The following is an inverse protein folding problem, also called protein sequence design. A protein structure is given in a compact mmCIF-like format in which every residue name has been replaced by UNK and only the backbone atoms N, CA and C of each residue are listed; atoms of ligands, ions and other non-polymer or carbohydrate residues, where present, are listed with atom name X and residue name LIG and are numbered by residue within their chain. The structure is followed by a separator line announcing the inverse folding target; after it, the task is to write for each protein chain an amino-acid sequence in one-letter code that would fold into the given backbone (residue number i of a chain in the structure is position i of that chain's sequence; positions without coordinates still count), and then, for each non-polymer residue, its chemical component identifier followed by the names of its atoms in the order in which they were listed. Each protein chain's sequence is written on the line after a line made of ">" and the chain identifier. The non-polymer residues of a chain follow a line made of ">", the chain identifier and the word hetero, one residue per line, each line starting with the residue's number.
data_IF_944905728660
#
_entry.id   IF_944905728660
#
_cell.length_a   1.000
_cell.length_b   1.000
_cell.length_c   1.000
_cell.angle_alpha   90.00
_cell.angle_beta   90.00
_cell.angle_gamma   90.00
#
_symmetry.space_group_name_H-M   'P 1'
#
loop_
_entity.id
_entity.type
_entity.pdbx_description
1 polymer ?
#
# COMPACT_ATOMS: atom_id res chain seq x y z
N UNK A 1 37.01 -77.29 32.55
CA UNK A 1 37.35 -76.17 33.86
C UNK A 1 37.09 -74.99 32.61
N UNK A 2 36.25 -74.18 32.55
CA UNK A 2 35.91 -72.73 32.91
C UNK A 2 36.26 -71.55 32.60
N UNK A 3 35.89 -71.11 31.08
CA UNK A 3 35.10 -70.02 31.25
C UNK A 3 35.51 -68.67 31.47
N UNK A 4 35.37 -67.82 30.38
CA UNK A 4 34.99 -66.31 30.48
C UNK A 4 35.24 -65.78 28.93
N UNK A 5 34.62 -65.49 28.12
CA UNK A 5 33.62 -64.27 28.21
C UNK A 5 34.07 -63.25 26.81
N UNK A 6 33.19 -63.77 25.74
CA UNK A 6 32.51 -62.34 24.61
C UNK A 6 31.45 -61.74 24.77
N UNK A 7 31.41 -60.49 25.24
CA UNK A 7 30.81 -59.46 25.42
C UNK A 7 30.06 -59.53 24.31
N UNK A 8 28.48 -59.38 24.39
CA UNK A 8 26.98 -59.06 23.29
C UNK A 8 27.12 -57.99 23.24
N UNK A 9 27.42 -57.46 21.83
CA UNK A 9 26.80 -56.07 21.14
C UNK A 9 25.23 -56.38 20.76
N UNK A 10 24.61 -55.75 21.88
CA UNK A 10 23.26 -55.75 21.58
C UNK A 10 22.69 -54.88 20.53
N UNK A 11 21.34 -55.44 19.65
CA UNK A 11 20.55 -54.79 18.97
C UNK A 11 19.99 -53.56 19.36
N UNK A 12 20.77 -52.39 19.29
CA UNK A 12 20.32 -50.97 19.29
C UNK A 12 20.52 -50.07 18.58
N UNK A 13 20.44 -50.16 17.43
CA UNK A 13 20.85 -49.74 16.00
C UNK A 13 19.52 -49.55 15.10
N UNK A 14 18.30 -50.30 15.40
CA UNK A 14 17.33 -50.61 14.14
C UNK A 14 16.14 -49.70 14.53
N UNK A 15 16.10 -49.48 16.02
CA UNK A 15 14.63 -48.90 16.40
C UNK A 15 14.87 -47.55 16.27
N UNK A 16 15.87 -47.10 16.35
CA UNK A 16 16.54 -45.07 16.33
C UNK A 16 16.29 -44.60 14.88
N UNK A 17 16.78 -45.50 13.97
CA UNK A 17 16.44 -45.60 12.60
C UNK A 17 14.86 -45.09 12.15
N UNK A 18 14.02 -46.11 12.62
CA UNK A 18 13.14 -45.38 12.05
C UNK A 18 11.98 -44.60 12.76
N UNK A 19 12.00 -44.17 13.77
CA UNK A 19 11.32 -43.13 14.79
C UNK A 19 12.47 -41.82 13.86
N UNK A 20 13.12 -41.57 13.33
CA UNK A 20 13.59 -40.91 12.84
C UNK A 20 12.78 -40.22 11.38
N UNK A 21 12.33 -40.95 11.06
CA UNK A 21 11.81 -40.91 9.46
C UNK A 21 10.28 -40.60 9.58
N UNK A 22 9.53 -40.64 10.77
CA UNK A 22 8.32 -40.62 10.90
C UNK A 22 8.15 -39.40 11.73
N UNK A 23 8.91 -38.39 12.35
CA UNK A 23 8.68 -37.10 12.63
C UNK A 23 9.21 -36.17 11.92
N UNK A 24 9.40 -36.45 10.34
CA UNK A 24 9.59 -35.45 9.41
C UNK A 24 8.22 -35.50 8.60
N UNK A 25 7.35 -35.86 8.82
CA UNK A 25 5.72 -35.69 8.94
C UNK A 25 4.89 -35.29 9.68
N UNK A 26 5.71 -33.96 10.02
CA UNK A 26 4.49 -33.16 10.95
C UNK A 26 4.04 -32.28 9.64
N UNK A 27 2.74 -32.63 9.39
CA UNK A 27 1.41 -31.44 9.69
C UNK A 27 2.36 -30.73 8.56
N UNK A 28 2.42 -30.73 7.33
CA UNK A 28 2.37 -29.89 6.17
C UNK A 28 0.56 -29.89 5.72
N UNK A 29 -0.66 -29.53 6.45
CA UNK A 29 -1.84 -29.37 6.58
C UNK A 29 -1.91 -28.41 4.88
N UNK A 30 -1.88 -29.35 3.91
CA UNK A 30 -2.50 -28.06 2.35
C UNK A 30 -3.22 -27.81 3.38
N UNK A 31 -3.66 -26.17 2.67
CA UNK A 31 -4.71 -25.24 3.31
C UNK A 31 -6.13 -25.50 2.61
N UNK A 32 -6.94 -26.15 3.92
CA UNK A 32 -8.23 -26.50 3.53
C UNK A 32 -8.96 -25.37 2.24
N UNK A 33 -9.86 -26.42 1.98
CA UNK A 33 -10.47 -25.57 0.77
C UNK A 33 -11.44 -24.69 1.28
N UNK A 34 -11.62 -24.64 2.29
CA UNK A 34 -12.24 -23.32 3.10
C UNK A 34 -11.50 -21.91 2.93
N UNK A 35 -10.36 -22.12 2.68
CA UNK A 35 -9.41 -20.96 2.96
C UNK A 35 -8.88 -19.67 1.53
N UNK A 36 -10.36 -19.61 0.95
CA UNK A 36 -10.37 -19.12 -0.52
C UNK A 36 -11.46 -17.80 0.01
N UNK A 37 -10.45 -17.08 -0.21
CA UNK A 37 -11.09 -15.11 0.00
C UNK A 37 -13.00 -15.21 -0.99
N UNK A 38 -13.60 -14.58 -0.40
CA UNK A 38 -14.71 -14.73 -0.72
C UNK A 38 -14.88 -13.42 -1.37
N UNK A 39 -14.15 -12.57 -1.33
CA UNK A 39 -14.00 -10.80 -2.24
C UNK A 39 -13.33 -11.47 -3.54
N UNK A 40 -14.57 -10.62 -4.16
CA UNK A 40 -14.52 -10.70 -6.02
C UNK A 40 -14.04 -9.13 -6.31
N UNK A 41 -14.22 -8.27 -5.44
CA UNK A 41 -14.03 -6.66 -5.74
C UNK A 41 -13.13 -6.37 -4.12
N UNK A 42 -11.81 -5.74 -4.60
CA UNK A 42 -11.27 -4.58 -4.09
C UNK A 42 -11.46 -2.91 -4.02
N UNK A 43 -11.57 -2.50 -3.44
CA UNK A 43 -11.41 -0.80 -3.20
C UNK A 43 -10.61 -0.26 -2.34
N UNK A 44 -10.09 0.50 -2.82
CA UNK A 44 -8.70 1.18 -2.27
C UNK A 44 -8.90 2.82 -1.88
N UNK A 45 -9.49 3.30 -0.38
CA UNK A 45 -9.93 4.60 -1.02
C UNK A 45 -8.72 5.02 0.22
N UNK A 46 -7.59 6.13 -0.85
CA UNK A 46 -6.66 7.05 0.14
C UNK A 46 -7.34 8.34 0.02
N UNK A 47 -7.34 9.59 1.77
CA UNK A 47 -7.84 10.33 1.86
C UNK A 47 -6.31 11.06 2.25
N UNK A 48 -5.97 11.85 1.33
CA UNK A 48 -5.04 12.36 1.38
C UNK A 48 -4.30 13.23 2.35
N UNK A 49 -3.05 13.50 2.83
CA UNK A 49 -2.63 14.04 3.73
C UNK A 49 -3.27 14.23 4.99
N UNK A 50 -3.97 13.44 5.35
CA UNK A 50 -4.66 13.49 7.12
C UNK A 50 -3.63 13.02 8.02
N UNK A 51 -4.17 14.25 9.33
CA UNK A 51 -3.36 13.48 10.73
C UNK A 51 -4.39 13.26 11.49
N UNK A 52 -3.87 12.18 12.30
CA UNK A 52 -4.59 11.47 13.13
C UNK A 52 -5.15 12.05 14.56
N UNK A 53 -4.30 13.19 14.71
CA UNK A 53 -4.76 13.93 15.35
C UNK A 53 -6.59 14.93 15.19
N UNK A 54 -6.62 15.00 13.96
CA UNK A 54 -7.97 15.90 13.23
C UNK A 54 -9.36 14.67 12.79
N UNK A 55 -8.19 13.15 12.84
CA UNK A 55 -9.13 12.03 12.60
C UNK A 55 -9.46 11.33 13.97
N UNK A 56 -8.09 10.34 13.54
CA UNK A 56 -8.57 9.21 14.60
C UNK A 56 -8.17 9.30 16.07
N UNK A 57 -7.64 10.31 16.65
CA UNK A 57 -7.27 10.72 17.78
C UNK A 57 -8.46 11.39 18.52
N UNK A 58 -9.32 11.96 17.87
CA UNK A 58 -10.39 13.09 18.48
C UNK A 58 -11.56 12.64 18.08
N UNK A 59 -11.97 11.31 17.81
CA UNK A 59 -13.19 10.22 17.51
C UNK A 59 -14.84 10.56 17.99
N UNK A 60 -15.86 11.24 17.63
CA UNK A 60 -16.07 10.93 16.64
C UNK A 60 -15.58 12.09 15.51
N UNK A 61 -14.89 13.46 16.33
CA UNK A 61 -14.80 14.35 15.60
C UNK A 61 -15.80 14.85 14.35
N UNK A 62 -14.05 15.31 13.39
CA UNK A 62 -14.70 15.23 12.14
C UNK A 62 -14.90 14.17 11.50
N UNK A 63 -15.07 12.94 11.57
CA UNK A 63 -15.32 11.71 11.14
C UNK A 63 -15.88 10.56 11.93
N UNK A 64 -17.35 10.95 11.82
CA UNK A 64 -18.17 10.88 12.47
C UNK A 64 -18.82 9.13 12.01
N UNK A 65 -18.67 9.27 10.42
CA UNK A 65 -19.03 8.27 9.43
C UNK A 65 -17.94 6.75 9.86
N UNK A 66 -16.43 7.15 9.56
CA UNK A 66 -15.95 6.53 9.59
C UNK A 66 -15.51 6.15 11.09
N UNK A 67 -15.48 6.52 11.63
CA UNK A 67 -15.18 6.72 13.58
C UNK A 67 -16.66 5.30 13.95
N UNK A 68 -17.46 5.86 14.06
CA UNK A 68 -18.94 5.02 14.45
C UNK A 68 -19.56 4.21 13.61
N UNK A 69 -19.70 4.44 12.49
CA UNK A 69 -20.54 3.53 11.33
C UNK A 69 -19.91 2.75 10.42
N UNK A 70 -18.72 2.57 10.12
CA UNK A 70 -17.89 1.66 9.13
C UNK A 70 -16.92 1.11 10.12
N UNK A 71 -16.29 1.74 10.89
CA UNK A 71 -15.22 0.95 12.12
C UNK A 71 -16.13 -0.24 12.56
N UNK A 72 -17.39 -0.48 12.99
CA UNK A 72 -17.91 -1.44 13.63
C UNK A 72 -17.85 -2.55 12.50
N UNK A 73 -18.07 -2.65 11.27
CA UNK A 73 -18.17 -3.48 10.02
C UNK A 73 -16.82 -4.30 9.77
N UNK A 74 -15.51 -3.57 10.05
CA UNK A 74 -14.12 -4.38 9.72
C UNK A 74 -13.34 -3.94 10.91
N UNK A 75 -11.93 -4.20 10.57
CA UNK A 75 -10.30 -3.88 11.62
C UNK A 75 -10.27 -3.18 11.24
N UNK A 76 -9.71 -2.13 12.69
CA UNK A 76 -8.94 -0.91 12.38
C UNK A 76 -7.98 -1.18 12.88
N UNK A 77 -6.76 -0.65 12.16
CA UNK A 77 -5.62 -0.48 12.36
C UNK A 77 -4.58 0.98 12.71
N UNK A 78 -4.48 1.04 14.09
CA UNK A 78 -4.15 2.36 14.63
C UNK A 78 -2.72 2.43 14.31
N UNK A 79 -2.05 1.45 13.95
CA UNK A 79 -0.19 1.09 13.59
C UNK A 79 0.41 1.12 12.39
N UNK A 80 -0.99 1.48 11.26
CA UNK A 80 -0.88 1.10 10.24
C UNK A 80 0.33 2.89 10.15
N UNK A 81 1.47 2.48 9.26
CA UNK A 81 2.32 3.98 9.30
C UNK A 81 2.26 4.05 7.43
N UNK A 82 3.26 5.10 7.27
CA UNK A 82 4.13 5.46 6.39
C UNK A 82 6.07 5.26 6.71
N UNK A 83 6.43 4.69 6.92
CA UNK A 83 7.69 4.40 7.28
C UNK A 83 9.10 4.96 6.47
N UNK A 84 8.47 5.27 5.56
CA UNK A 84 9.70 5.56 4.38
C UNK A 84 9.47 6.87 3.63
N UNK A 85 8.86 7.38 2.35
CA UNK A 85 8.87 8.47 1.54
C UNK A 85 7.48 8.83 1.83
N UNK A 86 7.25 10.26 2.93
CA UNK A 86 6.18 10.61 3.38
C UNK A 86 5.40 11.64 2.16
N UNK A 87 5.74 11.53 0.55
CA UNK A 87 5.01 12.32 -0.35
C UNK A 87 4.14 11.51 -0.75
N UNK A 88 3.41 12.51 -1.28
CA UNK A 88 2.36 11.93 -1.88
C UNK A 88 2.43 10.54 -3.17
N UNK A 89 3.45 11.25 -4.11
CA UNK A 89 3.73 9.73 -5.18
C UNK A 89 4.32 8.94 -4.76
N UNK A 90 5.07 8.78 -3.09
CA UNK A 90 5.71 8.06 -2.93
C UNK A 90 4.97 6.93 -2.46
N UNK A 91 4.14 7.12 -1.23
CA UNK A 91 2.85 6.88 -0.95
C UNK A 91 2.52 5.64 -1.30
N UNK A 92 1.96 6.60 -2.67
CA UNK A 92 0.41 6.03 -3.41
C UNK A 92 1.26 4.68 -4.52
N UNK A 93 2.61 5.14 -4.94
CA UNK A 93 3.41 3.61 -5.18
C UNK A 93 3.83 2.69 -4.47
N UNK A 94 4.28 3.15 -3.23
CA UNK A 94 4.21 1.91 -1.83
C UNK A 94 2.78 1.22 -1.86
N UNK A 95 1.91 1.89 -1.53
CA UNK A 95 0.08 1.24 -1.52
C UNK A 95 -0.16 0.28 -3.23
N UNK A 96 0.45 0.66 -3.96
CA UNK A 96 0.50 -0.08 -5.54
C UNK A 96 1.61 -1.20 -5.68
N UNK A 97 2.20 -0.80 -5.38
CA UNK A 97 3.40 -1.88 -5.78
C UNK A 97 4.07 -3.02 -4.55
N UNK A 98 3.59 -2.27 -3.42
CA UNK A 98 4.55 -3.35 -2.01
C UNK A 98 6.02 -2.96 -2.03
N UNK A 99 6.20 -1.52 -2.69
CA UNK A 99 7.58 -0.93 -2.79
C UNK A 99 7.80 0.10 -2.43
N UNK A 100 8.41 0.63 -1.24
CA UNK A 100 8.83 1.48 -0.91
C UNK A 100 9.91 2.40 -1.95
N UNK A 101 9.71 3.28 -2.38
CA UNK A 101 10.56 4.25 -3.15
C UNK A 101 10.55 5.30 -3.65
N UNK A 102 11.77 6.27 -3.20
CA UNK A 102 11.49 7.75 -3.71
C UNK A 102 11.04 7.78 -5.01
N UNK A 103 10.16 9.08 -5.26
CA UNK A 103 9.99 8.93 -6.83
C UNK A 103 9.27 10.46 -7.22
N UNK A 104 9.44 11.07 -8.08
CA UNK A 104 9.37 12.71 -8.32
C UNK A 104 7.60 12.80 -7.49
N UNK A 105 7.69 13.82 -6.93
CA UNK A 105 6.51 14.18 -6.70
C UNK A 105 5.29 14.96 -7.75
N UNK A 106 5.40 15.16 -9.21
CA UNK A 106 5.12 16.21 -9.88
C UNK A 106 4.60 15.45 -10.97
N UNK A 107 4.70 13.99 -11.38
CA UNK A 107 3.83 12.78 -12.12
C UNK A 107 4.83 12.69 -13.29
N UNK A 108 5.92 12.85 -12.97
CA UNK A 108 7.04 12.72 -14.45
C UNK A 108 8.06 11.53 -14.26
N UNK A 109 7.44 10.74 -13.04
CA UNK A 109 8.60 9.25 -13.11
C UNK A 109 7.18 8.38 -13.26
N UNK A 110 7.88 7.48 -13.69
CA UNK A 110 6.45 6.15 -12.96
C UNK A 110 7.48 5.40 -12.44
N UNK A 111 6.65 4.62 -11.50
CA UNK A 111 7.38 3.32 -10.18
C UNK A 111 8.42 2.75 -10.91
N UNK A 112 9.33 1.92 -10.41
CA UNK A 112 10.36 0.95 -10.32
C UNK A 112 9.66 -0.38 -10.69
N UNK A 113 8.54 -0.70 -10.03
CA UNK A 113 7.69 -1.89 -10.46
C UNK A 113 6.43 -1.96 -10.84
N UNK A 114 5.97 -2.57 -11.44
CA UNK A 114 4.21 -2.93 -11.88
C UNK A 114 3.88 -3.18 -10.63
N UNK A 115 2.26 -2.29 -10.77
CA UNK A 115 1.50 -2.09 -9.72
C UNK A 115 0.52 -3.55 -9.80
N UNK A 116 0.27 -3.98 -8.58
CA UNK A 116 -1.11 -4.48 -8.23
C UNK A 116 -2.07 -4.91 -9.33
N UNK A 117 -2.18 -3.55 -9.83
CA UNK A 117 -3.20 -3.29 -11.01
C UNK A 117 -3.05 -4.40 -12.43
N UNK A 118 -1.23 -3.73 -12.85
CA UNK A 118 -0.47 -4.78 -14.07
C UNK A 118 -0.43 -6.17 -13.56
N UNK A 119 -0.10 -6.57 -12.69
CA UNK A 119 -0.19 -8.01 -11.65
C UNK A 119 -1.28 -8.82 -11.78
N UNK A 120 -2.99 -7.76 -11.70
CA UNK A 120 -4.02 -8.79 -11.32
C UNK A 120 -4.56 -8.81 -13.27
N UNK A 121 -4.02 -7.62 -13.93
CA UNK A 121 -4.88 -7.95 -15.07
C UNK A 121 -3.98 -8.78 -16.47
N UNK A 122 -2.67 -8.72 -15.91
CA UNK A 122 -1.54 -10.02 -16.50
C UNK A 122 -2.13 -11.63 -16.16
N UNK A 123 -2.53 -11.60 -14.81
CA UNK A 123 -2.83 -12.67 -13.93
C UNK A 123 -4.32 -13.44 -14.34
N UNK A 124 -5.21 -12.45 -14.71
CA UNK A 124 -6.67 -12.63 -14.64
C UNK A 124 -7.05 -12.77 -16.60
N UNK A 125 -6.17 -12.11 -17.32
CA UNK A 125 -6.48 -11.70 -18.65
C UNK A 125 -7.55 -11.37 -18.94
N UNK A 126 -8.23 -10.14 -17.92
CA UNK A 126 -9.06 -9.22 -17.86
C UNK A 126 -8.82 -8.19 -18.78
N UNK A 127 -9.95 -7.52 -19.38
CA UNK A 127 -9.59 -5.83 -19.85
C UNK A 127 -9.16 -4.88 -19.11
N UNK A 128 -8.78 -3.84 -19.18
CA UNK A 128 -8.08 -2.56 -18.50
C UNK A 128 -8.91 -2.48 -18.06
N UNK A 129 -10.22 -2.40 -18.53
CA UNK A 129 -12.06 -1.34 -17.88
C UNK A 129 -11.50 -2.62 -16.10
N UNK A 130 -11.06 -3.69 -16.05
CA UNK A 130 -11.35 -4.70 -14.82
C UNK A 130 -10.60 -4.07 -13.59
N UNK A 131 -10.01 -2.64 -14.15
CA UNK A 131 -9.05 -2.63 -12.82
C UNK A 131 -8.66 -0.75 -12.99
N UNK A 132 -9.15 -0.28 -11.87
CA UNK A 132 -9.03 1.85 -11.92
C UNK A 132 -8.11 2.30 -11.00
N UNK A 133 -7.40 3.28 -11.42
CA UNK A 133 -7.37 4.25 -11.21
C UNK A 133 -7.46 5.59 -10.81
N UNK A 134 -8.79 6.00 -10.05
CA UNK A 134 -9.56 7.49 -9.96
C UNK A 134 -9.14 8.16 -9.27
N UNK A 135 -8.88 9.24 -9.68
CA UNK A 135 -7.93 10.18 -8.70
C UNK A 135 -7.89 11.55 -8.85
N UNK A 136 -8.24 12.62 -8.07
CA UNK A 136 -8.03 14.04 -7.38
C UNK A 136 -7.20 14.77 -7.97
N UNK A 137 -5.63 14.28 -7.77
CA UNK A 137 -5.06 14.56 -8.51
C UNK A 137 -4.26 13.93 -9.99
N UNK A 138 -4.08 14.41 -10.62
CA UNK A 138 -3.63 13.65 -12.38
C UNK A 138 -2.15 13.44 -11.82
N UNK A 139 -1.61 13.79 -11.33
CA UNK A 139 0.03 13.03 -11.51
C UNK A 139 -0.18 11.75 -10.87
N UNK A 140 -1.23 11.65 -10.15
CA UNK A 140 -1.34 9.73 -9.89
C UNK A 140 -1.64 8.97 -11.01
N UNK A 141 -1.70 9.49 -12.47
CA UNK A 141 -2.05 8.56 -13.58
C UNK A 141 -0.67 7.92 -13.47
N UNK A 142 0.53 7.99 -13.01
CA UNK A 142 1.44 7.32 -13.39
C UNK A 142 1.54 5.89 -12.39
N UNK A 143 0.94 5.96 -11.42
CA UNK A 143 0.66 4.50 -11.33
C UNK A 143 0.13 3.36 -11.56
N UNK A 144 -0.34 3.62 -13.11
CA UNK A 144 -1.18 2.78 -14.00
C UNK A 144 0.37 2.13 -14.99
N UNK A 145 1.75 2.57 -15.35
CA UNK A 145 2.45 1.75 -15.18
C UNK A 145 3.77 1.69 -14.71
N UNK A 146 4.69 1.63 -15.21
CA UNK A 146 6.08 1.31 -14.53
C UNK A 146 7.47 1.35 -15.28
N UNK A 147 8.55 1.69 -15.07
CA UNK A 147 9.57 1.55 -15.70
C UNK A 147 10.69 0.26 -15.54
N UNK A 148 9.83 -0.64 -14.94
CA UNK A 148 10.67 -1.94 -14.86
C UNK A 148 10.72 -2.92 -16.38
N UNK A 149 11.73 -3.05 -17.14
CA UNK A 149 12.24 -3.78 -18.02
C UNK A 149 10.85 -4.69 -18.43
N UNK A 150 10.24 -4.97 -19.67
CA UNK A 150 9.29 -5.78 -19.86
C UNK A 150 8.09 -5.80 -19.21
N UNK A 151 8.09 -5.05 -18.41
CA UNK A 151 6.61 -4.54 -18.43
C UNK A 151 6.09 -3.27 -18.38
N UNK A 152 7.06 -2.22 -18.53
CA UNK A 152 6.50 -1.24 -19.33
C UNK A 152 5.16 -1.36 -20.38
N UNK A 153 4.58 -0.71 -20.28
CA UNK A 153 3.18 -0.39 -21.56
C UNK A 153 2.03 -1.46 -21.25
N UNK A 154 2.35 -2.48 -20.58
CA UNK A 154 1.75 -3.66 -20.75
C UNK A 154 0.83 -3.80 -19.52
N UNK A 155 -0.54 -4.36 -19.57
CA UNK A 155 -1.37 -4.64 -18.72
C UNK A 155 -1.72 -3.55 -18.00
N UNK A 156 -1.74 -2.50 -18.74
CA UNK A 156 -1.98 -1.00 -18.17
C UNK A 156 -3.70 -1.32 -17.21
N UNK A 157 -3.91 -0.87 -16.11
CA UNK A 157 -4.99 0.02 -15.59
C UNK A 157 -6.22 1.32 -16.57
N UNK A 158 -7.40 1.06 -16.24
CA UNK A 158 -7.71 2.69 -16.65
C UNK A 158 -7.68 3.28 -15.50
N UNK A 159 -7.58 4.55 -16.25
CA UNK A 159 -7.18 6.31 -15.62
C UNK A 159 -8.37 6.77 -15.37
N UNK A 160 -8.56 7.58 -14.57
CA UNK A 160 -8.95 8.71 -15.00
C UNK A 160 -8.46 9.46 -13.43
N UNK A 161 -7.93 10.43 -13.87
CA UNK A 161 -7.10 11.39 -13.06
C UNK A 161 -6.82 12.65 -13.09
N UNK A 162 -7.06 13.66 -12.27
CA UNK A 162 -7.29 15.27 -12.70
C UNK A 162 -8.79 15.51 -13.05
N UNK A 163 -8.70 16.64 -13.60
CA UNK A 163 -9.64 17.61 -14.61
C UNK A 163 -10.27 16.66 -15.25
N UNK A 164 -9.81 15.98 -16.57
CA UNK A 164 -9.65 15.88 -17.35
C UNK A 164 -8.59 14.40 -18.60
N UNK A 165 -7.65 14.40 -17.05
CA UNK A 165 -6.47 13.64 -17.36
C UNK A 165 -5.32 14.41 -17.13
N UNK A 166 -4.09 13.40 -17.70
CA UNK A 166 -2.66 13.96 -17.08
C UNK A 166 -2.19 15.37 -17.05
N UNK A 167 -1.75 16.37 -16.74
CA UNK A 167 -1.48 17.81 -16.85
C UNK A 167 -2.59 18.65 -16.29
N UNK A 168 -3.96 18.23 -16.50
CA UNK A 168 -4.90 18.99 -16.44
C UNK A 168 -5.48 19.80 -14.89
N UNK A 169 -4.12 19.40 -13.89
CA UNK A 169 -4.68 20.00 -12.44
C UNK A 169 -5.68 18.82 -12.02
N UNK A 170 -5.74 19.46 -10.85
CA UNK A 170 -6.44 18.83 -9.69
C UNK A 170 -8.06 18.90 -9.85
N UNK A 171 -8.99 18.00 -9.08
CA UNK A 171 -10.06 17.93 -9.28
C UNK A 171 -10.93 17.76 -7.87
N UNK A 172 -11.88 18.64 -7.92
CA UNK A 172 -12.62 18.13 -6.48
C UNK A 172 -12.91 17.08 -6.07
N UNK A 173 -13.10 16.40 -4.61
CA UNK A 173 -13.17 15.12 -4.30
C UNK A 173 -14.37 14.46 -4.83
N UNK A 174 -15.71 15.63 -4.54
CA UNK A 174 -16.99 15.51 -5.04
C UNK A 174 -17.29 15.36 -6.57
N UNK A 175 -16.72 15.82 -7.52
CA UNK A 175 -16.76 15.59 -8.68
C UNK A 175 -15.67 13.86 -8.85
N UNK A 176 -14.97 13.80 -8.09
CA UNK A 176 -13.95 12.39 -8.25
C UNK A 176 -14.91 11.48 -7.52
N UNK A 177 -16.19 11.63 -6.84
CA UNK A 177 -16.90 10.58 -6.16
C UNK A 177 -18.26 10.39 -7.62
N UNK A 178 -18.29 11.37 -7.63
CA UNK A 178 -19.27 11.26 -8.82
C UNK A 178 -18.54 10.48 -10.37
N UNK A 179 -17.23 10.31 -10.88
CA UNK A 179 -16.56 9.69 -11.43
C UNK A 179 -16.44 8.00 -11.08
N UNK A 180 -16.38 8.06 -9.86
CA UNK A 180 -15.99 6.52 -9.29
C UNK A 180 -17.43 5.82 -9.26
N UNK A 181 -18.35 6.35 -8.68
CA UNK A 181 -19.72 5.97 -9.04
C UNK A 181 -20.48 5.48 -10.61
N UNK A 182 -19.66 6.48 -11.10
CA UNK A 182 -20.28 5.73 -12.76
C UNK A 182 -19.53 4.90 -13.24
N UNK A 183 -17.84 4.62 -12.99
CA UNK A 183 -17.34 3.70 -13.18
C UNK A 183 -17.90 2.65 -12.28
N UNK A 184 -17.87 1.97 -11.02
CA UNK A 184 -18.57 1.36 -10.52
C UNK A 184 -19.76 1.20 -11.44
N UNK A 185 -20.57 1.68 -11.85
CA UNK A 185 -21.77 1.64 -12.22
C UNK A 185 -21.88 0.75 -13.43
N UNK A 186 -21.20 1.29 -14.43
CA UNK A 186 -20.59 0.69 -16.19
C UNK A 186 -19.20 0.01 -16.01
N UNK A 187 -18.62 -0.32 -15.58
CA UNK A 187 -17.13 -1.11 -15.67
C UNK A 187 -17.52 -2.27 -14.78
N UNK A 188 -17.80 -1.73 -13.60
CA UNK A 188 -18.04 -3.01 -12.49
C UNK A 188 -16.55 -3.45 -12.25
N UNK A 189 -15.26 -3.10 -12.05
CA UNK A 189 -13.99 -3.28 -11.80
C UNK A 189 -13.48 -4.01 -10.78
N UNK A 190 -13.07 -5.06 -10.74
CA UNK A 190 -12.26 -5.65 -9.89
C UNK A 190 -11.73 -5.47 -8.45
N UNK A 191 -10.63 -4.41 -8.99
CA UNK A 191 -10.06 -4.07 -8.52
C UNK A 191 -9.57 -2.09 -8.83
N UNK A 192 -9.82 -1.62 -7.85
CA UNK A 192 -9.79 0.12 -7.72
C UNK A 192 -9.09 0.60 -6.91
N UNK A 193 -8.11 1.78 -7.27
CA UNK A 193 -7.51 2.61 -6.36
C UNK A 193 -8.35 4.27 -6.67
N UNK A 194 -8.98 5.00 -5.33
CA UNK A 194 -9.12 6.04 -5.42
C UNK A 194 -8.92 7.53 -4.10
N UNK A 195 -8.36 8.61 -4.85
CA UNK A 195 -7.89 9.35 -4.11
C UNK A 195 -8.57 10.49 -3.97
N UNK A 196 -8.63 11.08 -3.06
CA UNK A 196 -9.42 12.06 -2.15
C UNK A 196 -8.11 13.24 -1.96
N UNK A 197 -7.90 14.51 -2.57
CA UNK A 197 -7.12 14.90 -2.19
C UNK A 197 -6.85 16.52 -1.26
N UNK A 198 -8.87 16.69 -0.92
CA UNK A 198 -8.76 18.19 -0.55
C UNK A 198 -8.36 18.28 0.81
N UNK A 199 -8.02 17.84 1.84
CA UNK A 199 -7.50 17.58 2.94
C UNK A 199 -5.54 18.27 2.63
N UNK A 200 -5.39 17.29 1.74
CA UNK A 200 -4.26 17.85 1.42
C UNK A 200 -3.58 19.07 0.49
N UNK A 201 -4.51 19.10 -0.18
CA UNK A 201 -4.35 20.71 -0.93
C UNK A 201 -4.78 21.74 -0.13
N UNK A 202 -5.61 21.89 0.80
CA UNK A 202 -6.31 22.60 1.73
C UNK A 202 -4.95 23.14 2.82
N UNK A 203 -4.52 22.04 2.61
CA UNK A 203 -3.39 22.37 4.43
C UNK A 203 -2.16 23.13 3.38
N UNK A 204 -1.54 22.58 2.54
CA UNK A 204 -0.59 23.35 1.34
C UNK A 204 -1.35 24.86 1.40
N UNK A 205 -2.09 25.38 1.10
CA UNK A 205 -2.82 26.02 0.69
C UNK A 205 -2.94 27.30 2.05
N UNK A 206 -1.91 26.35 3.20
CA UNK A 206 -2.44 27.26 4.61
C UNK A 206 -3.74 27.37 5.30
N UNK A 207 -5.06 26.92 4.50
CA UNK A 207 -6.21 27.09 4.72
C UNK A 207 -6.61 25.81 5.93
N UNK A 208 -6.21 26.21 7.19
CA UNK A 208 -7.03 25.46 8.06
C UNK A 208 -8.45 25.05 8.26
N UNK A 209 -9.31 25.83 8.17
CA UNK A 209 -10.68 25.91 7.44
C UNK A 209 -11.42 25.14 6.65
N UNK A 210 -10.52 24.68 5.81
CA UNK A 210 -11.11 24.20 4.45
C UNK A 210 -9.87 22.63 5.01
N UNK A 211 -8.89 22.31 5.06
CA UNK A 211 -8.55 21.24 5.81
C UNK A 211 -9.65 20.58 6.32
N UNK A 212 -9.97 21.33 7.43
CA UNK A 212 -11.26 20.53 8.69
C UNK A 212 -12.25 19.80 7.99
N UNK A 213 -12.97 21.08 6.27
CA UNK A 213 -14.06 20.67 5.99
C UNK A 213 -13.58 19.83 4.89
N UNK A 214 -12.44 19.46 4.48
CA UNK A 214 -12.02 18.32 3.63
C UNK A 214 -12.01 16.73 4.48
N UNK A 215 -11.43 17.14 5.24
CA UNK A 215 -11.45 15.66 6.32
C UNK A 215 -12.83 15.21 6.36
N UNK A 216 -14.25 16.42 7.10
CA UNK A 216 -15.29 16.14 7.58
C UNK A 216 -16.35 15.58 6.03
N UNK A 217 -15.65 16.04 4.93
CA UNK A 217 -15.96 15.73 3.26
C UNK A 217 -15.76 14.21 3.22
N UNK A 218 -14.51 14.19 3.22
CA UNK A 218 -14.37 12.85 2.90
C UNK A 218 -14.90 11.43 3.80
N UNK A 219 -14.69 11.79 4.88
CA UNK A 219 -15.63 11.31 5.61
C UNK A 219 -17.20 10.72 5.33
N UNK A 220 -17.93 11.79 4.58
CA UNK A 220 -19.40 11.56 4.13
C UNK A 220 -19.21 10.24 2.61
N UNK A 221 -18.29 10.67 2.32
CA UNK A 221 -18.14 10.36 0.96
C UNK A 221 -17.40 8.82 1.04
N UNK A 222 -16.59 8.63 2.16
CA UNK A 222 -16.29 7.37 2.62
C UNK A 222 -17.99 6.51 2.79
N UNK A 223 -18.47 7.02 3.77
CA UNK A 223 -19.78 6.15 4.04
C UNK A 223 -20.48 6.47 2.71
N UNK A 224 -20.76 7.11 1.50
CA UNK A 224 -21.37 6.87 0.68
C UNK A 224 -21.19 6.01 -0.46
N UNK A 225 -19.55 5.83 -0.54
CA UNK A 225 -19.16 4.90 -1.28
C UNK A 225 -19.72 3.64 -0.68
N UNK A 226 -19.49 3.47 0.75
CA UNK A 226 -20.02 2.18 1.59
C UNK A 226 -20.72 1.87 0.96
N UNK A 227 -22.20 2.63 1.44
CA UNK A 227 -23.82 2.23 1.18
C UNK A 227 -23.70 1.98 -0.18
N UNK A 228 -23.21 2.41 -1.16
CA UNK A 228 -23.34 2.48 -3.03
C UNK A 228 -22.65 0.97 -2.98
N UNK A 229 -21.69 0.62 -2.51
CA UNK A 229 -21.15 -0.78 -2.66
C UNK A 229 -22.06 -2.02 -2.35
N UNK A 230 -23.03 -1.43 -1.15
CA UNK A 230 -23.89 -2.76 -0.11
C UNK A 230 -25.20 -2.36 -0.99
N UNK A 231 -25.24 -1.47 -1.47
CA UNK A 231 -26.94 -1.21 -2.13
C UNK A 231 -27.10 -2.39 -3.42
N UNK A 232 -25.84 -1.93 -4.60
CA UNK A 232 -25.40 -2.84 -5.60
C UNK A 232 -25.26 -4.55 -5.55
N UNK A 233 -26.15 -5.13 -5.97
CA UNK A 233 -26.22 -7.10 -6.16
C UNK A 233 -24.35 -7.49 -6.43
N UNK A 234 -23.97 -6.88 -7.15
CA UNK A 234 -22.94 -7.08 -7.96
C UNK A 234 -21.66 -7.14 -6.57
N UNK A 235 -21.52 -6.15 -6.05
CA UNK A 235 -20.40 -6.10 -5.01
C UNK A 235 -21.20 -6.28 -3.47
N UNK A 236 -22.49 -5.83 -3.01
CA UNK A 236 -22.99 -6.51 -1.92
C UNK A 236 -21.89 -7.76 -1.18
N UNK A 237 -21.47 -7.93 0.06
CA UNK A 237 -20.93 -9.09 0.31
C UNK A 237 -19.90 -9.69 -0.36
N UNK A 238 -19.24 -9.28 -1.50
CA UNK A 238 -18.39 -9.40 -2.55
C UNK A 238 -16.52 -8.84 -2.31
N UNK A 239 -17.21 -7.41 -1.80
CA UNK A 239 -16.35 -6.20 -2.16
C UNK A 239 -15.44 -6.41 -0.49
N UNK A 240 -14.19 -6.10 -0.57
CA UNK A 240 -13.37 -5.51 -0.12
C UNK A 240 -13.03 -3.69 0.12
N UNK A 241 -13.56 -3.30 1.11
CA UNK A 241 -13.05 -2.01 1.31
C UNK A 241 -11.93 -1.31 2.00
N UNK A 242 -10.61 -0.95 1.88
CA UNK A 242 -10.07 -0.04 2.50
C UNK A 242 -9.42 1.31 2.32
N UNK A 243 -9.69 1.99 3.58
CA UNK A 243 -9.71 3.11 3.67
C UNK A 243 -8.25 3.67 4.64
N UNK A 244 -7.27 4.54 3.63
CA UNK A 244 -6.34 5.04 4.71
C UNK A 244 -5.84 6.47 4.48
N UNK A 245 -4.58 6.67 4.60
CA UNK A 245 -3.78 7.42 3.82
C UNK A 245 -2.63 7.14 3.36
N UNK A 246 -1.95 8.11 2.77
CA UNK A 246 -0.53 7.73 2.16
C UNK A 246 0.74 8.59 2.87
N UNK A 247 0.30 9.74 3.87
CA UNK A 247 0.93 9.91 4.21
C UNK A 247 0.05 11.01 5.51
N UNK A 248 0.70 11.49 6.69
CA UNK A 248 0.53 12.15 7.48
C UNK A 248 1.09 13.55 7.44
N UNK A 249 0.99 14.62 8.08
CA UNK A 249 1.34 15.80 8.18
C UNK A 249 2.23 16.41 9.49
N UNK A 250 3.06 17.56 9.10
CA UNK A 250 3.71 17.73 10.61
C UNK A 250 2.92 18.20 12.05
N UNK A 251 3.06 17.94 12.57
CA UNK A 251 2.33 18.16 14.20
C UNK A 251 2.55 19.62 14.49
N UNK A 252 1.02 19.97 15.98
CA UNK A 252 2.19 21.19 16.42
C UNK A 252 3.46 21.76 17.11
N UNK A 253 3.74 22.54 16.87
CA UNK A 253 4.98 22.71 17.01
C UNK A 253 6.59 22.12 16.47
N UNK A 254 5.98 21.40 15.43
CA UNK A 254 7.16 21.25 14.13
C UNK A 254 7.33 22.18 12.56
N UNK A 255 8.65 22.93 12.68
CA UNK A 255 8.17 24.21 11.80
C UNK A 255 7.14 23.70 10.63
N UNK A 256 6.84 24.28 9.32
CA UNK A 256 5.71 24.46 9.22
C UNK A 256 4.58 23.82 9.19
N UNK A 257 4.36 23.10 10.32
CA UNK A 257 2.84 22.75 10.90
C UNK A 257 1.74 21.86 10.03
N UNK A 258 0.81 22.48 9.98
CA UNK A 258 -0.02 21.27 9.14
C UNK A 258 0.52 21.66 7.27
N UNK A 259 0.55 22.81 7.44
CA UNK A 259 1.15 23.10 5.96
C UNK A 259 2.01 22.10 5.24
N UNK A 260 2.92 21.55 5.94
CA UNK A 260 4.28 20.39 5.19
C UNK A 260 3.93 19.33 5.98
N UNK A 261 4.75 18.26 4.94
CA UNK A 261 5.25 16.85 4.98
C UNK A 261 6.50 16.81 3.78
N UNK A 262 6.67 15.42 4.18
CA UNK A 262 7.77 14.92 3.54
C UNK A 262 9.01 14.55 3.90
N UNK A 263 8.97 14.58 5.23
CA UNK A 263 10.02 14.27 6.44
C UNK A 263 9.82 12.64 7.45
N UNK A 264 10.56 12.56 8.10
CA UNK A 264 10.46 11.38 8.33
C UNK A 264 10.15 11.41 9.89
N UNK A 265 9.55 12.68 10.33
CA UNK A 265 8.88 13.11 11.62
C UNK A 265 7.56 12.05 12.05
N UNK A 266 7.39 12.03 12.96
CA UNK A 266 6.02 10.81 13.53
C UNK A 266 4.68 11.55 13.24
N UNK A 267 4.61 12.50 12.90
CA UNK A 267 3.22 13.19 11.98
C UNK A 267 3.11 12.87 10.45
N UNK A 268 3.84 13.09 10.08
CA UNK A 268 4.05 12.69 8.60
C UNK A 268 4.12 11.05 8.38
N UNK A 269 4.64 10.66 9.39
CA UNK A 269 4.22 8.83 9.48
C UNK A 269 3.21 8.41 9.64
N UNK A 270 2.58 8.81 10.66
CA UNK A 270 1.06 8.41 11.48
C UNK A 270 0.41 8.48 10.41
N UNK A 271 -0.42 7.31 10.02
CA UNK A 271 -1.51 6.87 9.45
C UNK A 271 -2.57 5.91 10.51
N UNK A 272 -3.26 5.19 9.27
CA UNK A 272 -4.34 4.78 9.74
C UNK A 272 -4.47 3.50 8.56
N UNK A 273 -5.36 2.41 8.87
CA UNK A 273 -6.02 1.24 8.07
C UNK A 273 -7.12 1.26 8.68
N UNK A 274 -8.38 1.43 7.74
CA UNK A 274 -9.70 0.53 8.37
C UNK A 274 -9.94 -0.19 7.13
N UNK A 275 -10.04 -1.55 7.52
CA UNK A 275 -10.33 -2.65 6.22
C UNK A 275 -11.74 -3.33 6.73
N UNK A 276 -12.29 -3.22 5.24
CA UNK A 276 -13.68 -3.98 5.92
C UNK A 276 -13.95 -5.16 4.77
N UNK A 277 -15.12 -5.85 4.84
CA UNK A 277 -14.77 -7.15 3.38
C UNK A 277 -15.74 -8.46 4.13
N UNK A 278 -15.95 -9.10 3.56
CA UNK A 278 -16.92 -10.56 3.94
C UNK A 278 -15.61 -11.17 4.26
N UNK A 279 -14.37 -11.11 4.45
CA UNK A 279 -13.22 -12.01 4.41
C UNK A 279 -12.55 -11.72 5.79
N UNK A 280 -12.96 -10.63 6.63
CA UNK A 280 -12.87 -9.89 7.63
C UNK A 280 -12.99 -10.22 8.94
N UNK A 281 -11.74 -10.55 10.16
CA UNK A 281 -12.71 -10.26 11.18
C UNK A 281 -13.19 -8.86 11.52
N UNK A 282 -13.52 -8.83 12.96
CA UNK A 282 -14.14 -7.40 13.59
C UNK A 282 -13.05 -6.90 14.65
N UNK A 283 -13.34 -5.92 14.93
CA UNK A 283 -12.22 -5.26 15.66
C UNK A 283 -11.02 -4.54 15.86
N UNK A 284 -9.91 -4.50 16.33
CA UNK A 284 -8.49 -3.67 16.07
C UNK A 284 -7.58 -4.65 16.14
N UNK A 285 -6.01 -4.25 15.56
CA UNK A 285 -4.86 -5.18 15.27
C UNK A 285 -3.86 -3.77 15.69
N UNK A 286 -3.04 -4.09 16.87
CA UNK A 286 -2.39 -3.14 16.79
C UNK A 286 -0.94 -3.52 16.77
N UNK A 287 -0.81 -4.04 15.62
CA UNK A 287 0.61 -4.65 14.75
C UNK A 287 0.97 -3.97 14.33
N UNK A 288 2.35 -3.58 14.48
CA UNK A 288 2.42 -2.39 13.24
C UNK A 288 2.54 -3.01 12.10
N UNK A 289 1.70 -2.20 10.84
CA UNK A 289 2.07 -2.61 9.60
C UNK A 289 2.30 -1.25 8.68
N UNK A 290 2.57 -1.43 7.43
CA UNK A 290 2.95 -0.38 6.36
C UNK A 290 2.27 -0.21 5.02
N UNK A 291 1.99 0.89 4.88
CA UNK A 291 1.76 1.02 2.68
C UNK A 291 2.19 -0.15 2.04
N UNK A 292 2.95 -0.49 1.91
CA UNK A 292 3.78 -1.77 1.01
C UNK A 292 2.92 -3.24 1.90
N UNK A 293 2.07 -3.41 2.71
CA UNK A 293 1.68 -4.25 3.22
C UNK A 293 -0.12 -4.48 2.57
N UNK A 294 -0.21 -3.35 1.53
CA UNK A 294 -1.71 -3.52 1.33
C UNK A 294 -1.62 -4.45 -0.05
N UNK A 295 -0.63 -4.20 -0.96
CA UNK A 295 -0.74 -4.49 -2.25
C UNK A 295 -0.21 -6.54 -2.27
N UNK A 296 0.55 -6.74 -1.29
CA UNK A 296 0.02 -7.98 -1.23
C UNK A 296 -0.97 -9.06 -0.70
N UNK A 297 -1.26 -7.51 0.34
CA UNK A 297 -3.08 -8.43 0.58
C UNK A 297 -4.12 -8.45 0.13
N UNK A 298 -4.20 -7.54 -1.01
CA UNK A 298 -4.54 -7.15 -2.24
C UNK A 298 -4.68 -8.64 -3.07
N UNK A 299 -3.26 -8.94 -3.63
CA UNK A 299 -3.32 -9.87 -4.51
C UNK A 299 -4.09 -11.04 -3.63
N UNK A 300 -3.81 -12.02 -2.30
CA UNK A 300 -3.93 -12.64 -1.73
C UNK A 300 -5.46 -12.80 -1.94
N UNK A 301 -6.36 -11.57 -1.89
CA UNK A 301 -7.65 -11.05 -1.77
C UNK A 301 -8.07 -11.70 -3.01
N UNK A 302 -7.59 -11.59 -4.35
CA UNK A 302 -8.24 -11.80 -5.56
C UNK A 302 -7.49 -12.68 -6.15
N UNK A 303 -6.88 -13.31 -5.54
CA UNK A 303 -6.07 -15.11 -5.84
C UNK A 303 -5.06 -15.18 -6.95
N UNK A 304 -4.25 -13.91 -7.36
CA UNK A 304 -3.29 -13.61 -7.65
C UNK A 304 -2.08 -13.59 -6.95
N UNK A 305 -0.62 -14.04 -7.76
CA UNK A 305 0.59 -13.53 -7.12
C UNK A 305 1.58 -12.31 -8.01
N UNK A 306 2.08 -11.88 -7.46
CA UNK A 306 3.20 -10.69 -7.32
C UNK A 306 4.50 -11.51 -7.48
N UNK A 307 5.09 -10.55 -8.38
CA UNK A 307 6.91 -11.01 -8.10
C UNK A 307 7.34 -11.01 -6.58
N UNK A 308 8.43 -11.79 -6.34
CA UNK A 308 9.21 -11.73 -5.28
C UNK A 308 10.36 -10.98 -4.69
N UNK A 309 10.89 -10.70 -6.17
CA UNK A 309 11.40 -10.12 -6.52
C UNK A 309 11.60 -8.70 -7.23
N UNK A 310 12.31 -7.36 -6.59
CA UNK A 310 11.54 -5.88 -6.80
C UNK A 310 12.60 -5.03 -6.94
N UNK A 311 12.64 -3.84 -7.76
CA UNK A 311 14.08 -2.80 -7.93
C UNK A 311 13.70 -1.54 -6.96
N UNK A 312 14.12 -1.37 -6.20
CA UNK A 312 14.34 -0.50 -5.21
C UNK A 312 15.47 0.56 -6.06
N UNK A 313 14.88 2.01 -6.57
CA UNK A 313 15.76 2.84 -6.37
C UNK A 313 16.21 3.52 -5.00
N UNK A 314 17.32 3.51 -4.72
CA UNK A 314 18.52 3.95 -4.10
C UNK A 314 18.98 5.45 -4.27
N UNK A 315 19.08 6.04 -3.48
CA UNK A 315 20.01 7.52 -3.67
C UNK A 315 21.56 6.79 -2.67
N UNK A 316 22.29 6.62 -3.91
CA UNK A 316 23.64 5.78 -3.55
C UNK A 316 24.68 7.13 -3.35
N UNK A 317 25.70 7.52 -2.48
CA UNK A 317 26.68 8.98 -2.36
C UNK A 317 27.75 8.18 -2.86
N UNK A 318 27.88 8.76 -4.12
CA UNK A 318 29.62 8.08 -4.29
C UNK A 318 30.08 9.51 -4.29
N UNK A 319 31.51 9.40 -3.68
CA UNK A 319 32.73 10.39 -3.05
C UNK A 319 33.36 10.35 -4.82
N UNK A 320 33.34 11.53 -5.55
CA UNK A 320 34.35 11.54 -6.77
C UNK A 320 35.14 12.53 -6.26
N UNK A 321 36.54 11.23 -6.42
CA UNK A 321 37.83 11.85 -6.27
C UNK A 321 38.24 12.60 -7.65
N UNK A 322 38.23 14.00 -7.85
CA UNK A 322 39.05 14.14 -9.04
C UNK A 322 40.65 13.93 -8.87
N UNK A 323 40.65 13.19 -10.19
CA UNK A 323 42.01 13.05 -10.93
C UNK A 323 42.97 14.01 -10.68
N UNK A 324 43.91 13.86 -9.80
CA UNK A 324 44.63 14.99 -10.07
C UNK A 324 45.87 14.94 -11.02
N UNK A 325 45.26 15.88 -12.25
CA UNK A 325 46.75 16.07 -13.43
C UNK A 325 46.64 17.56 -13.15
N UNK A 326 47.69 17.63 -12.97
CA UNK A 326 48.30 18.89 -13.15
C UNK A 326 48.45 20.33 -13.37
N UNK A 327 47.74 20.91 -12.61
CA UNK A 327 48.59 22.37 -12.40
C UNK A 327 47.77 23.29 -11.55
N UNK A 328 48.22 23.59 -10.39
CA UNK A 328 47.66 25.02 -9.56
C UNK A 328 46.44 24.16 -8.80
N UNK A 329 47.14 23.05 -7.80
CA UNK A 329 46.46 22.34 -6.56
C UNK A 329 46.42 23.26 -5.29
N UNK A 330 45.06 23.97 -5.62
CA UNK A 330 44.62 24.78 -4.69
C UNK A 330 43.28 23.93 -3.77
N UNK A 331 43.04 23.23 -2.45
CA UNK A 331 41.88 22.58 -2.21
C UNK A 331 41.33 21.70 -2.72
N UNK A 332 41.42 20.45 -2.82
CA UNK A 332 40.68 19.32 -3.44
C UNK A 332 39.24 19.61 -2.49
N UNK A 333 38.17 19.93 -3.48
CA UNK A 333 36.96 20.09 -3.47
C UNK A 333 36.77 18.81 -3.68
N UNK A 334 36.15 17.70 -2.88
CA UNK A 334 35.20 16.30 -2.73
C UNK A 334 33.88 16.54 -3.39
N UNK A 335 33.70 16.37 -4.46
CA UNK A 335 31.93 16.57 -4.85
C UNK A 335 31.67 15.68 -4.44
N UNK A 336 30.21 16.16 -3.67
CA UNK A 336 29.61 14.78 -3.50
C UNK A 336 28.77 14.46 -5.21
N UNK A 337 28.65 13.30 -5.39
CA UNK A 337 26.93 13.19 -6.28
C UNK A 337 26.01 11.98 -5.93
N UNK A 338 24.99 12.52 -5.94
CA UNK A 338 23.81 11.50 -5.66
C UNK A 338 23.24 11.11 -7.01
N UNK A 339 23.29 9.59 -6.95
CA UNK A 339 23.11 8.77 -8.02
C UNK A 339 22.19 7.94 -7.54
N UNK A 340 21.45 7.86 -8.70
CA UNK A 340 20.12 6.80 -8.45
C UNK A 340 20.20 5.30 -8.55
N UNK A 341 20.70 4.43 -7.81
CA UNK A 341 21.27 3.16 -8.08
C UNK A 341 19.83 2.37 -7.79
N UNK A 342 19.64 1.34 -9.18
CA UNK A 342 18.44 0.19 -8.74
C UNK A 342 19.06 -1.31 -8.20
N UNK A 343 18.16 -1.77 -7.05
CA UNK A 343 18.85 -2.71 -6.15
C UNK A 343 18.28 -3.42 -6.50
N UNK A 344 18.11 -5.13 -6.68
CA UNK A 344 16.83 -5.70 -6.81
C UNK A 344 16.71 -6.61 -5.50
N UNK A 345 15.95 -6.89 -4.48
CA UNK A 345 15.77 -7.31 -3.80
C UNK A 345 14.76 -7.66 -3.49
N UNK A 346 14.42 -9.27 -2.24
CA UNK A 346 13.41 -9.34 -2.02
C UNK A 346 12.31 -8.64 -1.55
N UNK A 347 11.07 -8.97 -2.01
CA UNK A 347 9.70 -7.66 -1.31
C UNK A 347 9.38 -8.00 -0.08
N UNK A 348 9.79 -6.91 0.75
CA UNK A 348 9.36 -7.11 1.91
C UNK A 348 8.07 -7.11 3.00
N UNK A 349 7.14 -6.46 1.41
CA UNK A 349 5.96 -6.63 1.83
C UNK A 349 5.33 -7.90 2.10
N UNK A 350 4.48 -8.28 3.71
CA UNK A 350 3.51 -9.58 3.65
C UNK A 350 1.93 -8.86 3.29
N UNK A 351 1.46 -9.87 3.11
CA UNK A 351 -0.01 -10.34 3.92
C UNK A 351 -0.39 -9.65 5.03
N UNK A 352 -1.13 -9.05 5.39
CA UNK A 352 -1.97 -8.55 6.74
C UNK A 352 -2.65 -9.68 7.21
N UNK A 353 -2.18 -10.29 7.76
CA UNK A 353 -3.07 -12.14 8.07
C UNK A 353 -3.64 -11.68 9.02
N UNK A 354 -3.58 -10.77 10.41
CA UNK A 354 -4.16 -10.49 11.16
C UNK A 354 -5.84 -10.30 10.59
N UNK A 355 -5.75 -9.67 9.27
CA UNK A 355 -7.08 -9.01 9.02
C UNK A 355 -8.25 -9.94 9.31
N UNK A 356 -8.07 -11.56 8.38
CA UNK A 356 -8.71 -12.62 8.13
C UNK A 356 -9.57 -13.59 9.45
N UNK A 357 -10.62 -13.76 9.48
CA UNK A 357 -11.22 -14.80 10.02
C UNK A 357 -10.66 -16.02 10.57
#
# INVERSE_FOLDING_TARGET
>A
MEATGIGKYGRCGRELLLLLLMVLAACTSSPSASDKPKTEYVIILVIDGTRMSETWDSVPGLIPNMSTVLRPKGVFLPNFLNDAYTYTNSGHAAITTGVNQPIDNYGNEFPANPSIFQYFLKRSGKPATAAWIVSSKDKLHILANTSRPGWENTYQPSVNAGVNGPGTGYRMDSLTLIEVKRILTTHKPNLMLINFMEPDGFAHAANWPNYLRGISRDDRYAKELWDFLNEDETFRGKTTLFITADHGRHLNGIDGGFVDHGDSCPGCQQIYLLAMGPDFKRGTVETRHTLIDLAPTVARLLHFTMDSLVVVPRVDTTYVTSPADSAQAALGQDSIRLEIVMDTTVLKARVIEELFK
#
